data_IF_494518966931
#
_entry.id   IF_494518966931
#
_cell.length_a   1.000
_cell.length_b   1.000
_cell.length_c   1.000
_cell.angle_alpha   90.00
_cell.angle_beta   90.00
_cell.angle_gamma   90.00
#
_symmetry.space_group_name_H-M   'P 1'
#
loop_
_entity.id
_entity.type
_entity.pdbx_description
1 polymer ?
#
# COMPACT_ATOMS: atom_id res chain seq x y z
N UNK A 1 -31.22 15.47 10.03
CA UNK A 1 -29.68 16.22 9.24
C UNK A 1 -29.16 14.89 8.04
N UNK A 2 -29.03 15.58 6.85
CA UNK A 2 -28.98 14.83 5.71
C UNK A 2 -27.36 14.81 5.47
N UNK A 3 -27.67 13.42 4.92
CA UNK A 3 -25.83 13.03 4.84
C UNK A 3 -26.01 13.05 2.97
N UNK A 4 -25.58 14.16 2.86
CA UNK A 4 -25.37 14.76 1.61
C UNK A 4 -24.49 13.81 0.86
N UNK A 5 -24.63 13.52 -0.58
CA UNK A 5 -23.98 12.05 -0.96
C UNK A 5 -22.21 12.66 -0.80
N UNK A 6 -21.43 11.95 -0.59
CA UNK A 6 -19.73 11.74 -1.00
C UNK A 6 -19.93 11.05 -2.53
N UNK A 7 -19.49 11.90 -3.46
CA UNK A 7 -19.38 10.93 -4.58
C UNK A 7 -19.12 9.92 -4.33
N UNK A 8 -19.66 8.51 -4.68
CA UNK A 8 -19.22 7.13 -4.74
C UNK A 8 -18.07 7.27 -5.37
N UNK A 9 -16.78 7.50 -4.62
CA UNK A 9 -15.46 7.08 -5.35
C UNK A 9 -15.59 5.26 -5.86
N UNK A 10 -15.65 5.74 -6.76
CA UNK A 10 -15.75 3.73 -7.74
C UNK A 10 -14.14 3.96 -6.78
N UNK A 11 -13.99 3.63 -6.07
CA UNK A 11 -12.23 2.88 -5.79
C UNK A 11 -11.80 1.80 -6.48
N UNK A 12 -10.56 1.97 -7.14
CA UNK A 12 -10.47 0.85 -8.47
C UNK A 12 -10.13 -0.06 -7.94
N UNK A 13 -11.29 -0.82 -7.12
CA UNK A 13 -10.75 -2.35 -6.77
C UNK A 13 -9.92 -3.51 -7.12
N UNK A 14 -9.18 -2.97 -7.23
CA UNK A 14 -7.68 -3.62 -7.87
C UNK A 14 -7.02 -4.37 -6.70
N UNK A 15 -5.89 -5.63 -6.88
CA UNK A 15 -5.19 -6.21 -5.94
C UNK A 15 -3.91 -6.17 -6.94
N UNK A 16 -2.86 -5.50 -6.13
CA UNK A 16 -2.04 -5.21 -6.68
C UNK A 16 -0.60 -6.13 -6.41
N UNK A 17 0.29 -6.87 -6.45
CA UNK A 17 1.35 -7.01 -5.63
C UNK A 17 2.92 -6.34 -6.60
N UNK A 18 4.43 -6.55 -5.70
CA UNK A 18 5.86 -6.50 -6.60
C UNK A 18 5.73 -7.74 -6.45
N UNK A 19 6.50 -8.36 -7.24
CA UNK A 19 6.94 -9.98 -7.49
C UNK A 19 8.75 -9.76 -7.75
N UNK A 20 9.40 -10.42 -6.62
CA UNK A 20 11.18 -10.01 -7.05
C UNK A 20 11.50 -10.33 -7.81
N UNK A 21 12.13 -9.71 -8.78
CA UNK A 21 13.02 -9.97 -10.29
C UNK A 21 14.18 -9.96 -10.39
N UNK A 22 14.74 -9.91 -8.68
CA UNK A 22 16.66 -9.30 -8.84
C UNK A 22 16.93 -7.78 -8.62
N UNK A 23 16.05 -6.88 -8.88
CA UNK A 23 15.93 -5.49 -8.84
C UNK A 23 14.98 -5.27 -7.31
N UNK A 24 16.04 -4.08 -7.17
CA UNK A 24 14.94 -3.14 -5.42
C UNK A 24 13.63 -2.98 -5.89
N UNK A 25 13.56 -3.01 -7.14
CA UNK A 25 11.76 -2.58 -6.83
C UNK A 25 10.85 -3.53 -7.61
N UNK A 26 11.31 -4.59 -8.16
CA UNK A 26 10.33 -5.98 -8.20
C UNK A 26 9.69 -5.89 -9.71
N UNK A 27 8.74 -6.26 -9.82
CA UNK A 27 7.92 -6.22 -10.93
C UNK A 27 6.82 -6.34 -10.57
N UNK A 28 5.86 -5.51 -11.60
CA UNK A 28 4.68 -5.29 -10.81
C UNK A 28 3.61 -6.41 -11.37
N UNK A 29 2.83 -6.58 -10.32
CA UNK A 29 1.50 -8.11 -10.86
C UNK A 29 -0.08 -7.63 -10.60
N UNK A 30 -0.59 -7.90 -11.54
CA UNK A 30 -2.00 -7.90 -10.96
C UNK A 30 -2.47 -8.92 -10.53
N UNK A 31 -2.92 -8.97 -9.08
CA UNK A 31 -3.55 -10.36 -8.83
C UNK A 31 -5.28 -10.74 -8.37
N UNK A 32 -5.66 -11.82 -8.81
CA UNK A 32 -7.37 -12.07 -8.49
C UNK A 32 -7.58 -11.50 -7.20
N UNK A 33 -9.11 -11.63 -7.36
CA UNK A 33 -9.89 -11.37 -6.20
C UNK A 33 -9.44 -12.13 -4.98
N UNK A 34 -9.37 -13.74 -5.81
CA UNK A 34 -9.69 -14.96 -4.89
C UNK A 34 -8.18 -15.02 -4.27
N UNK A 35 -6.78 -14.48 -4.73
CA UNK A 35 -5.02 -14.05 -4.10
C UNK A 35 -5.06 -16.06 -5.27
N UNK A 36 -5.91 -16.80 -6.05
CA UNK A 36 -5.05 -17.69 -6.74
C UNK A 36 -4.56 -17.39 -7.99
N UNK A 37 -4.81 -16.51 -8.57
CA UNK A 37 -3.75 -16.21 -10.09
C UNK A 37 -3.49 -14.78 -10.33
N UNK A 38 -2.16 -14.47 -10.35
CA UNK A 38 -1.27 -13.19 -10.94
C UNK A 38 -1.52 -13.14 -12.67
N UNK A 39 -1.29 -11.88 -12.40
CA UNK A 39 -0.37 -11.81 -14.35
C UNK A 39 0.46 -10.36 -14.20
N UNK A 40 1.82 -10.51 -14.81
CA UNK A 40 2.40 -9.30 -15.20
C UNK A 40 2.35 -8.39 -15.78
N UNK A 41 2.21 -7.17 -15.19
CA UNK A 41 1.66 -6.01 -15.81
C UNK A 41 2.55 -5.03 -16.75
N UNK A 42 3.49 -6.00 -17.24
CA UNK A 42 4.16 -5.52 -18.33
C UNK A 42 4.03 -4.75 -19.54
N UNK A 43 2.79 -4.86 -20.03
CA UNK A 43 1.91 -4.10 -21.07
C UNK A 43 1.64 -3.15 -20.50
N UNK A 44 1.62 -2.41 -19.70
CA UNK A 44 0.82 -1.29 -18.46
C UNK A 44 2.32 -0.74 -17.89
N UNK A 45 2.55 -1.01 -17.00
CA UNK A 45 4.12 -0.27 -16.15
C UNK A 45 4.66 -2.13 -15.78
N UNK A 46 5.67 -1.47 -15.61
CA UNK A 46 7.09 -2.81 -14.99
C UNK A 46 6.77 -2.69 -13.26
N UNK A 47 6.49 -1.64 -12.77
CA UNK A 47 6.72 -0.89 -11.19
C UNK A 47 5.36 -0.10 -10.92
N UNK A 48 5.24 -0.21 -9.77
CA UNK A 48 3.98 0.11 -9.12
C UNK A 48 4.32 2.01 -8.96
N UNK A 49 5.65 1.96 -8.90
CA UNK A 49 6.13 3.38 -9.04
C UNK A 49 5.74 4.44 -10.20
N UNK A 50 5.54 3.62 -10.99
CA UNK A 50 5.30 3.98 -12.98
C UNK A 50 4.02 4.53 -12.74
N UNK A 51 3.22 3.50 -12.19
CA UNK A 51 1.64 3.35 -11.86
C UNK A 51 1.53 4.75 -11.01
N UNK A 52 2.10 4.93 -9.84
CA UNK A 52 1.88 6.14 -9.39
C UNK A 52 2.08 7.68 -9.54
N UNK A 53 3.61 7.62 -10.69
CA UNK A 53 3.99 8.60 -10.99
C UNK A 53 2.78 9.21 -12.14
N UNK A 54 2.09 8.09 -12.84
CA UNK A 54 1.33 8.07 -13.62
C UNK A 54 -0.55 7.76 -13.81
N UNK A 55 -1.24 7.78 -12.38
CA UNK A 55 -2.57 7.32 -12.24
C UNK A 55 -3.47 7.37 -12.96
N UNK A 56 -3.63 8.65 -13.19
CA UNK A 56 -4.61 8.79 -14.23
C UNK A 56 -5.22 8.08 -15.45
N UNK A 57 -3.73 7.61 -16.03
CA UNK A 57 -3.19 6.86 -17.50
C UNK A 57 -3.37 5.10 -16.80
N UNK A 58 -2.87 4.92 -16.21
CA UNK A 58 -2.28 3.67 -15.75
C UNK A 58 -3.51 2.72 -15.25
N UNK A 59 -4.13 3.40 -14.09
CA UNK A 59 -5.11 2.46 -13.49
C UNK A 59 -6.02 1.91 -13.50
N UNK A 60 -6.95 2.49 -15.09
CA UNK A 60 -8.01 2.11 -15.86
C UNK A 60 -7.48 1.25 -16.37
N UNK A 61 -6.47 0.83 -17.13
CA UNK A 61 -5.68 0.03 -17.93
C UNK A 61 -5.56 -1.34 -16.98
N UNK A 62 -5.32 -1.18 -15.96
CA UNK A 62 -4.83 -1.89 -14.51
C UNK A 62 -6.01 -2.77 -14.13
N UNK A 63 -6.89 -1.96 -13.66
CA UNK A 63 -8.42 -2.73 -13.42
C UNK A 63 -8.99 -2.74 -14.62
N UNK A 64 -9.01 -3.12 -15.99
CA UNK A 64 -9.31 -3.99 -16.98
C UNK A 64 -8.73 -5.24 -17.14
N UNK A 65 -7.39 -4.93 -17.01
CA UNK A 65 -6.17 -6.36 -16.75
C UNK A 65 -7.01 -7.44 -15.37
N UNK A 66 -7.56 -6.44 -14.57
CA UNK A 66 -7.57 -7.35 -13.10
C UNK A 66 -9.59 -8.11 -13.66
N UNK A 67 -10.38 -7.00 -13.90
CA UNK A 67 -11.42 -7.54 -14.58
C UNK A 67 -11.17 -9.05 -15.43
N UNK A 68 -10.29 -8.95 -16.75
CA UNK A 68 -9.61 -9.92 -17.39
C UNK A 68 -9.48 -11.39 -16.28
N UNK A 69 -8.33 -10.94 -15.52
CA UNK A 69 -7.78 -11.65 -14.80
C UNK A 69 -8.79 -12.59 -13.77
N UNK A 70 -9.78 -12.16 -13.31
CA UNK A 70 -11.51 -11.91 -12.49
C UNK A 70 -12.44 -12.93 -13.18
N UNK A 71 -12.21 -12.97 -14.76
CA UNK A 71 -13.65 -13.32 -15.29
C UNK A 71 -12.76 -14.79 -16.36
N UNK A 72 -11.41 -15.39 -15.37
CA UNK A 72 -10.58 -16.24 -17.00
C UNK A 72 -10.42 -15.85 -18.36
N UNK A 73 -10.14 -14.58 -18.49
CA UNK A 73 -10.02 -13.87 -20.16
C UNK A 73 -8.97 -13.44 -20.18
N UNK A 74 -7.61 -13.33 -19.25
CA UNK A 74 -6.42 -12.83 -19.18
C UNK A 74 -5.74 -13.80 -19.78
N UNK A 75 -4.92 -13.99 -20.57
CA UNK A 75 -3.95 -14.57 -21.56
C UNK A 75 -2.70 -14.99 -20.08
N UNK A 76 -2.12 -16.23 -19.95
CA UNK A 76 -0.60 -16.16 -19.45
C UNK A 76 -0.74 -15.71 -17.97
N UNK A 77 -2.20 -15.80 -17.49
CA UNK A 77 -2.36 -15.99 -15.81
C UNK A 77 -1.32 -16.96 -15.35
N UNK A 78 -1.04 -16.76 -13.91
CA UNK A 78 -0.17 -17.64 -13.47
C UNK A 78 -0.82 -17.61 -11.71
N UNK A 79 -0.13 -18.91 -11.10
CA UNK A 79 -0.67 -19.11 -9.96
C UNK A 79 0.24 -18.04 -9.10
N UNK A 80 -0.69 -17.30 -8.06
CA UNK A 80 -0.11 -16.32 -6.94
C UNK A 80 0.28 -16.93 -6.10
N UNK A 81 2.10 -16.62 -5.75
CA UNK A 81 2.65 -17.00 -5.28
C UNK A 81 3.01 -15.56 -4.09
N UNK A 82 2.72 -15.66 -2.60
CA UNK A 82 2.88 -14.83 -1.65
C UNK A 82 4.46 -14.77 -1.90
N UNK A 83 5.22 -16.22 -1.43
CA UNK A 83 6.30 -15.88 -1.05
C UNK A 83 7.22 -15.37 -2.15
N UNK A 84 7.32 -14.97 -3.19
CA UNK A 84 7.60 -14.22 -4.13
C UNK A 84 7.33 -12.64 -4.28
N UNK A 85 6.75 -12.25 -3.33
CA UNK A 85 6.12 -10.78 -2.79
C UNK A 85 7.13 -10.14 -2.15
N UNK A 86 7.59 -8.86 -2.99
CA UNK A 86 8.45 -7.72 -1.92
C UNK A 86 6.92 -7.10 -1.15
N UNK A 87 7.33 -5.83 -0.08
CA UNK A 87 6.54 -4.85 -0.32
C UNK A 87 6.24 -4.08 -1.65
N UNK A 88 4.59 -3.90 -1.58
CA UNK A 88 4.17 -3.17 -2.63
C UNK A 88 4.29 -2.36 -2.85
N UNK A 89 5.36 -1.45 -2.19
CA UNK A 89 6.54 -0.44 -2.57
C UNK A 89 7.68 -0.49 -2.25
N UNK A 90 8.40 -1.01 -2.64
CA UNK A 90 9.86 -1.83 -1.79
C UNK A 90 10.73 -0.38 -1.38
N UNK A 91 10.88 0.78 -2.23
CA UNK A 91 11.37 2.31 -2.23
C UNK A 91 10.04 3.04 -1.93
N UNK A 92 9.51 3.91 -0.96
CA UNK A 92 8.63 5.29 -0.94
C UNK A 92 9.67 6.35 -0.90
N UNK A 93 9.68 7.13 -1.80
CA UNK A 93 9.89 8.36 -1.68
C UNK A 93 9.93 9.03 -0.29
N UNK A 94 8.73 8.90 0.56
CA UNK A 94 8.46 9.52 1.98
C UNK A 94 7.60 8.33 2.45
N UNK A 95 7.75 7.71 3.59
CA UNK A 95 7.63 7.10 4.77
C UNK A 95 6.82 7.60 5.72
N UNK A 96 5.51 8.09 6.20
CA UNK A 96 5.35 8.93 7.71
C UNK A 96 4.34 7.53 8.32
N UNK A 97 4.56 7.48 9.55
CA UNK A 97 3.58 6.61 10.89
C UNK A 97 2.86 7.96 10.92
N UNK A 98 1.60 7.68 11.88
CA UNK A 98 1.04 8.27 12.19
C UNK A 98 0.47 7.62 13.37
N UNK A 99 0.98 7.87 14.77
CA UNK A 99 0.19 7.54 16.23
C UNK A 99 -1.21 7.56 16.15
N UNK A 100 -2.53 7.10 15.26
CA UNK A 100 -3.60 7.21 15.50
C UNK A 100 -4.07 5.93 16.51
N UNK A 101 -4.59 5.62 17.11
CA UNK A 101 -4.42 4.69 18.03
C UNK A 101 -3.91 5.18 19.40
N UNK A 102 -5.04 5.46 20.07
CA UNK A 102 -4.96 6.10 21.19
C UNK A 102 -4.41 5.05 22.30
N UNK A 103 -4.77 3.52 22.40
CA UNK A 103 -4.92 2.23 23.12
C UNK A 103 -3.26 2.02 23.27
N UNK A 104 -3.06 2.10 21.42
CA UNK A 104 -1.62 1.79 21.48
C UNK A 104 -0.67 2.97 22.03
N UNK A 105 -0.63 3.84 21.59
CA UNK A 105 0.15 5.33 21.96
C UNK A 105 0.15 5.03 23.75
N UNK A 106 -1.04 4.50 24.54
CA UNK A 106 -1.10 4.69 25.92
C UNK A 106 -0.38 3.49 26.64
N UNK A 107 0.15 2.35 25.62
CA UNK A 107 0.80 1.30 25.91
C UNK A 107 1.99 1.66 25.73
N UNK A 108 3.04 2.05 24.47
CA UNK A 108 3.97 2.38 24.09
C UNK A 108 4.89 3.44 24.34
N UNK A 109 3.99 4.81 24.33
CA UNK A 109 4.15 6.35 24.91
C UNK A 109 2.83 7.05 25.92
N UNK A 110 2.91 6.72 27.28
CA UNK A 110 1.88 7.18 28.02
C UNK A 110 2.00 8.33 28.34
N UNK A 111 2.78 9.21 28.07
CA UNK A 111 3.25 10.79 28.08
C UNK A 111 3.01 11.12 27.01
N UNK A 112 2.31 10.47 26.01
CA UNK A 112 2.43 11.44 24.74
C UNK A 112 0.57 11.05 24.43
N UNK A 113 -0.19 10.24 25.00
CA UNK A 113 -1.30 9.52 24.79
C UNK A 113 -2.48 10.81 25.39
N UNK A 114 -2.41 12.06 25.51
CA UNK A 114 -3.40 12.66 26.07
C UNK A 114 -4.73 12.85 25.23
N UNK A 115 -5.51 12.76 25.92
CA UNK A 115 -6.90 12.85 25.46
C UNK A 115 -6.87 14.42 24.35
N UNK A 116 -7.25 14.30 22.84
CA UNK A 116 -7.66 15.74 22.06
C UNK A 116 -6.10 16.05 21.61
N UNK A 117 -5.31 15.24 21.68
CA UNK A 117 -3.83 15.49 20.92
C UNK A 117 -3.90 15.23 19.46
N UNK A 118 -3.28 16.10 18.69
CA UNK A 118 -3.19 15.38 16.93
C UNK A 118 -2.16 14.42 17.42
N UNK A 119 -2.70 13.13 16.28
CA UNK A 119 -1.41 12.09 15.93
C UNK A 119 -0.63 12.56 15.91
N UNK A 120 0.97 11.63 17.03
CA UNK A 120 2.39 12.01 16.42
C UNK A 120 2.59 11.21 15.05
N UNK A 121 3.53 12.47 14.32
CA UNK A 121 3.95 11.89 13.12
C UNK A 121 5.41 11.74 13.17
N UNK A 122 5.93 10.76 12.42
CA UNK A 122 7.44 10.00 12.75
C UNK A 122 7.07 10.08 11.02
N UNK A 123 8.90 10.54 10.53
CA UNK A 123 8.61 9.94 9.41
C UNK A 123 10.01 8.90 9.82
N UNK A 124 9.83 8.08 8.88
CA UNK A 124 10.92 6.46 8.91
C UNK A 124 11.54 6.63 7.35
N UNK A 125 12.51 5.50 7.42
CA UNK A 125 13.26 5.14 6.27
C UNK A 125 12.39 4.75 4.90
N UNK A 126 12.25 4.91 3.65
CA UNK A 126 11.58 4.67 2.76
C UNK A 126 11.92 3.54 2.01
N UNK A 127 13.31 3.19 2.24
CA UNK A 127 14.28 2.52 1.31
C UNK A 127 14.47 1.11 1.58
N UNK A 128 13.92 0.96 2.47
CA UNK A 128 13.67 -0.92 2.94
C UNK A 128 12.48 -1.56 3.32
N UNK A 129 12.06 -1.40 2.98
CA UNK A 129 10.34 -2.25 3.38
C UNK A 129 10.81 -3.41 2.69
N UNK A 130 10.56 -4.72 3.93
CA UNK A 130 9.95 -5.70 4.00
C UNK A 130 8.81 -6.06 3.31
N UNK A 131 8.91 -7.53 2.35
CA UNK A 131 7.98 -8.11 1.82
C UNK A 131 7.24 -9.06 2.93
N UNK A 132 5.58 -9.00 2.94
CA UNK A 132 5.67 -10.04 3.97
C UNK A 132 5.75 -11.28 4.26
N UNK A 133 6.31 -12.15 3.11
CA UNK A 133 7.06 -13.24 3.79
C UNK A 133 8.14 -13.13 3.66
N UNK A 134 9.25 -12.02 4.31
CA UNK A 134 10.87 -12.29 4.60
C UNK A 134 10.28 -11.87 5.57
N UNK A 135 11.67 -12.79 6.34
CA UNK A 135 11.76 -12.75 7.80
C UNK A 135 13.20 -11.79 7.98
N UNK A 136 12.06 -11.38 9.43
CA UNK A 136 13.05 -10.33 9.89
C UNK A 136 13.94 -10.72 11.05
N UNK A 137 15.39 -10.41 10.73
CA UNK A 137 16.35 -10.71 11.23
C UNK A 137 16.69 -9.64 12.37
N UNK A 138 16.85 -10.48 13.62
CA UNK A 138 17.36 -9.39 14.93
C UNK A 138 18.45 -9.86 15.81
N UNK A 139 19.56 -9.14 15.84
CA UNK A 139 20.28 -9.33 17.07
C UNK A 139 20.32 -10.32 18.18
N UNK A 140 18.88 -10.04 18.94
CA UNK A 140 18.67 -10.68 19.97
C UNK A 140 17.22 -10.27 20.77
N UNK A 141 16.46 -10.93 21.04
CA UNK A 141 15.03 -10.81 21.28
C UNK A 141 15.04 -10.19 22.60
N UNK A 142 16.57 -9.35 23.21
CA UNK A 142 16.30 -8.66 24.71
C UNK A 142 16.29 -7.22 23.69
N UNK A 143 16.30 -6.89 22.79
CA UNK A 143 15.84 -5.87 22.38
C UNK A 143 14.37 -5.21 22.05
N UNK A 144 13.80 -6.13 22.64
CA UNK A 144 12.23 -5.38 22.85
C UNK A 144 11.47 -6.38 21.82
N UNK A 145 11.72 -6.92 20.85
CA UNK A 145 11.11 -6.84 19.56
C UNK A 145 9.72 -7.46 19.90
N UNK A 146 8.65 -6.75 19.38
CA UNK A 146 7.32 -6.70 19.19
C UNK A 146 6.63 -6.30 17.64
N UNK A 147 5.20 -6.91 17.47
CA UNK A 147 4.60 -7.03 16.51
C UNK A 147 3.74 -5.90 16.48
N UNK A 148 3.75 -5.29 15.34
CA UNK A 148 2.25 -4.24 15.45
C UNK A 148 1.63 -4.65 14.34
N UNK A 149 0.28 -3.71 14.08
CA UNK A 149 -0.08 -3.53 12.81
C UNK A 149 -1.17 -2.68 12.54
N UNK A 150 -1.16 -1.96 11.52
CA UNK A 150 -1.53 -0.51 10.93
C UNK A 150 -2.15 -0.86 9.27
N UNK A 151 -2.78 0.54 8.93
CA UNK A 151 -3.40 0.48 8.28
C UNK A 151 -2.08 1.33 7.43
N UNK A 152 -1.74 1.37 5.92
CA UNK A 152 -0.90 2.01 4.93
C UNK A 152 -1.87 2.79 3.53
N UNK A 153 -1.98 3.78 3.67
CA UNK A 153 -2.25 4.31 2.47
C UNK A 153 -1.72 4.94 1.55
N UNK A 154 -1.29 4.63 0.55
CA UNK A 154 -0.05 5.11 -0.83
C UNK A 154 -1.09 5.95 -1.60
N UNK A 155 -0.48 7.08 -1.33
CA UNK A 155 -1.29 8.33 -2.10
C UNK A 155 -0.37 8.94 -3.49
N UNK A 156 -0.77 9.32 -3.61
CA UNK A 156 -0.20 10.53 -5.33
C UNK A 156 -0.08 11.88 -4.24
N UNK A 157 -0.05 13.05 -5.33
CA UNK A 157 0.58 14.55 -4.66
C UNK A 157 -0.41 15.15 -3.58
N UNK A 158 -0.50 15.30 -2.94
CA UNK A 158 -1.55 16.01 -2.00
C UNK A 158 -1.16 17.42 -1.89
N UNK A 159 -1.88 18.75 -2.51
CA UNK A 159 -1.04 20.08 -2.20
C UNK A 159 -1.02 20.30 -0.92
N UNK A 160 -0.44 21.14 -0.84
CA UNK A 160 0.01 22.00 0.84
C UNK A 160 -0.95 22.67 1.34
N UNK A 161 -1.75 22.53 2.32
CA UNK A 161 -2.92 23.04 2.74
C UNK A 161 -4.03 22.41 2.59
N UNK A 162 -4.00 21.25 2.08
CA UNK A 162 -5.41 20.59 1.55
C UNK A 162 -6.32 20.98 2.62
N UNK A 163 -7.24 20.05 2.83
CA UNK A 163 -8.16 20.19 4.26
C UNK A 163 -8.29 18.43 4.10
N UNK A 164 -8.31 17.96 5.42
CA UNK A 164 -8.57 16.11 5.64
C UNK A 164 -9.74 15.31 4.46
N UNK A 165 -10.73 16.11 3.87
CA UNK A 165 -11.45 15.74 3.02
C UNK A 165 -11.00 15.71 1.49
N UNK A 166 -9.73 16.64 1.15
CA UNK A 166 -9.53 16.91 0.23
C UNK A 166 -8.25 16.21 0.19
N UNK A 167 -7.63 15.72 1.42
CA UNK A 167 -6.36 14.92 1.50
C UNK A 167 -6.76 13.34 1.08
N UNK A 168 -8.08 12.88 0.87
CA UNK A 168 -8.44 11.85 1.26
C UNK A 168 -8.78 11.44 -0.61
N UNK A 169 -8.60 12.50 -1.33
CA UNK A 169 -8.21 12.33 -3.02
C UNK A 169 -6.88 12.09 -3.42
N UNK A 170 -6.20 12.20 -2.33
CA UNK A 170 -5.12 11.86 -2.99
C UNK A 170 -4.64 10.27 -2.69
N UNK A 171 -5.37 9.50 -1.87
CA UNK A 171 -5.21 8.07 -1.78
C UNK A 171 -5.36 7.49 -3.26
N UNK A 172 -4.63 6.31 -3.64
CA UNK A 172 -4.32 6.12 -5.04
C UNK A 172 -4.43 4.15 -4.20
N UNK A 173 -3.63 3.88 -3.14
CA UNK A 173 -4.33 2.32 -3.05
C UNK A 173 -4.10 2.15 -1.14
#
# INVERSE_FOLDING_TARGET
>A
MLLYGLPVYTALHMKLATYKDGSRDGQLVVVSRDLRLAHYATGIASRLQQVLDDWGFMAPQLQDLYHQLNTGRAPHAFAFDPMQCMAPLPRAYQWLEGGAYPSHLALTQPAWALPGTEPVLRQGAGDSLSGACEEVVVPSAALGVDFGAGLAAITGDVPMGSTPEQALFGIRL
#
